data_IF_013710217121
#
_entry.id   IF_013710217121
#
_cell.length_a   1.000
_cell.length_b   1.000
_cell.length_c   1.000
_cell.angle_alpha   90.00
_cell.angle_beta   90.00
_cell.angle_gamma   90.00
#
_symmetry.space_group_name_H-M   'P 1'
#
loop_
_entity.id
_entity.type
_entity.pdbx_description
1 polymer ?
#
# COMPACT_ATOMS: atom_id res chain seq x y z
N UNK A 1 29.30 -18.19 -75.42
CA UNK A 1 28.88 -17.57 -74.23
C UNK A 1 28.32 -18.39 -73.23
N UNK A 2 28.72 -18.22 -72.23
CA UNK A 2 28.32 -18.82 -70.60
C UNK A 2 27.53 -17.45 -70.07
N UNK A 3 26.24 -17.54 -70.15
CA UNK A 3 25.67 -16.23 -69.06
C UNK A 3 25.73 -17.27 -67.85
N UNK A 4 26.74 -16.65 -67.17
CA UNK A 4 25.74 -16.90 -65.60
C UNK A 4 24.41 -16.16 -64.93
N UNK A 5 23.19 -16.82 -64.77
CA UNK A 5 22.53 -16.04 -63.64
C UNK A 5 23.31 -16.56 -62.37
N UNK A 6 22.94 -15.16 -62.27
CA UNK A 6 23.26 -14.75 -60.65
C UNK A 6 22.02 -14.87 -59.95
N UNK A 7 21.71 -15.95 -58.91
CA UNK A 7 20.87 -15.97 -57.79
C UNK A 7 21.17 -15.27 -56.86
N UNK A 8 20.52 -13.90 -56.66
CA UNK A 8 20.10 -13.19 -55.29
C UNK A 8 18.98 -13.99 -54.38
N UNK A 9 20.39 -14.30 -53.72
CA UNK A 9 20.00 -14.89 -52.44
C UNK A 9 19.68 -13.85 -51.35
N UNK A 10 17.71 -13.81 -51.29
CA UNK A 10 17.50 -12.73 -50.29
C UNK A 10 18.05 -13.33 -49.02
N UNK A 11 18.81 -12.72 -48.75
CA UNK A 11 19.02 -12.61 -46.67
C UNK A 11 17.81 -12.16 -46.03
N UNK A 12 16.95 -12.42 -45.69
CA UNK A 12 16.03 -11.85 -44.86
C UNK A 12 16.46 -12.25 -43.27
N UNK A 13 17.17 -10.80 -42.88
CA UNK A 13 17.45 -10.61 -41.64
C UNK A 13 16.06 -10.26 -41.26
N UNK A 14 15.62 -11.28 -40.11
CA UNK A 14 14.56 -11.49 -39.33
C UNK A 14 15.24 -10.47 -38.28
N UNK A 15 15.18 -8.83 -37.96
CA UNK A 15 15.55 -8.79 -36.61
C UNK A 15 14.32 -9.09 -35.70
N UNK A 16 14.75 -9.47 -34.75
CA UNK A 16 14.35 -9.38 -33.54
C UNK A 16 14.00 -8.62 -32.54
N UNK A 17 12.93 -7.83 -32.46
CA UNK A 17 13.01 -7.06 -32.27
C UNK A 17 12.84 -7.13 -30.45
N UNK A 18 13.50 -7.37 -30.02
CA UNK A 18 13.28 -7.58 -28.32
C UNK A 18 12.50 -6.38 -27.84
N UNK A 19 11.02 -6.88 -27.81
CA UNK A 19 10.55 -6.16 -27.13
C UNK A 19 10.69 -5.82 -25.76
N UNK A 20 11.61 -5.45 -25.00
CA UNK A 20 11.78 -4.89 -23.65
C UNK A 20 10.42 -4.61 -23.44
N UNK A 21 9.83 -5.13 -22.81
CA UNK A 21 8.70 -4.76 -21.95
C UNK A 21 9.37 -4.09 -21.09
N UNK A 22 9.91 -2.83 -21.05
CA UNK A 22 9.61 -1.74 -19.90
C UNK A 22 8.25 -1.92 -19.38
N UNK A 23 8.25 -2.81 -18.30
CA UNK A 23 7.43 -2.89 -17.21
C UNK A 23 7.55 -1.54 -16.78
N UNK A 24 6.95 -0.21 -17.68
CA UNK A 24 6.30 0.56 -16.34
C UNK A 24 5.70 0.17 -15.17
N UNK A 25 6.30 0.16 -14.23
CA UNK A 25 5.61 0.06 -12.76
C UNK A 25 4.59 1.31 -13.17
N UNK A 26 3.58 1.13 -13.12
CA UNK A 26 2.43 2.17 -13.23
C UNK A 26 3.02 2.80 -11.47
N UNK A 27 2.83 3.95 -11.83
CA UNK A 27 3.15 4.58 -10.41
C UNK A 27 1.35 4.15 -9.51
N UNK A 28 2.05 3.17 -8.91
CA UNK A 28 0.69 2.58 -7.63
C UNK A 28 -0.16 3.68 -7.54
N UNK A 29 -1.57 3.43 -8.45
CA UNK A 29 -2.70 4.41 -8.11
C UNK A 29 -2.94 4.07 -6.74
N UNK A 30 -2.59 5.82 -6.25
CA UNK A 30 -2.47 5.60 -4.80
C UNK A 30 -3.74 5.33 -4.81
N UNK A 31 -4.50 3.91 -3.95
CA UNK A 31 -6.23 3.90 -3.78
C UNK A 31 -6.84 5.24 -3.35
N UNK A 32 -8.01 5.13 -3.94
CA UNK A 32 -8.99 6.53 -3.79
C UNK A 32 -9.80 6.48 -2.32
N UNK A 33 -9.56 5.57 -1.77
CA UNK A 33 -10.02 5.23 -0.14
C UNK A 33 -9.44 4.40 0.74
N UNK A 34 -9.22 4.77 1.92
CA UNK A 34 -8.80 3.51 2.84
C UNK A 34 -9.47 1.84 2.52
N UNK A 35 -10.86 1.98 2.07
CA UNK A 35 -11.58 0.76 2.52
C UNK A 35 -10.72 -0.16 0.36
N UNK A 36 -10.71 1.03 -0.33
CA UNK A 36 -9.59 0.55 -1.57
C UNK A 36 -8.15 0.54 -1.85
N UNK A 37 -7.44 0.84 -0.46
CA UNK A 37 -6.47 0.41 -0.33
C UNK A 37 -6.16 -0.73 0.61
N UNK A 38 -7.27 -1.54 1.50
CA UNK A 38 -7.61 -2.55 1.83
C UNK A 38 -7.84 -4.12 0.67
N UNK A 39 -7.87 -2.94 -0.61
CA UNK A 39 -8.59 -4.07 -1.31
C UNK A 39 -10.26 -4.06 -1.87
N UNK A 40 -10.43 -3.19 -1.49
CA UNK A 40 -11.61 -3.06 -1.72
C UNK A 40 -12.89 -4.47 -0.71
N UNK A 41 -14.31 -4.51 -1.40
CA UNK A 41 -14.78 -5.85 -1.33
C UNK A 41 -15.56 -5.50 -0.19
N UNK A 42 -15.55 -6.97 0.65
CA UNK A 42 -15.99 -7.07 2.03
C UNK A 42 -15.57 -5.66 2.79
N UNK A 43 -14.59 -5.29 3.13
CA UNK A 43 -13.56 -4.66 3.94
C UNK A 43 -14.77 -3.11 4.19
N UNK A 44 -15.24 -3.18 4.77
CA UNK A 44 -15.64 -1.92 5.57
C UNK A 44 -15.63 -1.29 6.94
N UNK A 45 -15.29 0.31 7.14
CA UNK A 45 -14.78 0.82 8.35
C UNK A 45 -15.49 0.17 9.64
N UNK A 46 -14.45 -0.07 10.57
CA UNK A 46 -15.38 -0.50 11.60
C UNK A 46 -15.12 0.52 12.83
N UNK A 47 -14.08 1.23 12.83
CA UNK A 47 -13.40 2.14 13.91
C UNK A 47 -12.25 3.20 13.05
N UNK A 48 -12.08 4.30 13.30
CA UNK A 48 -11.10 5.44 12.76
C UNK A 48 -10.87 6.12 14.09
N UNK A 49 -9.68 7.00 13.88
CA UNK A 49 -9.05 7.91 14.88
C UNK A 49 -8.93 9.19 13.95
N UNK A 50 -8.86 10.44 14.68
CA UNK A 50 -8.31 11.29 14.08
C UNK A 50 -6.73 11.93 14.01
N UNK A 51 -5.80 11.92 13.60
CA UNK A 51 -4.50 12.11 14.06
C UNK A 51 -4.84 13.92 14.08
N UNK A 52 -5.56 14.24 14.97
CA UNK A 52 -5.47 16.26 14.52
C UNK A 52 -5.81 16.21 13.15
N UNK A 53 -5.29 17.78 12.24
CA UNK A 53 -5.36 17.62 10.81
C UNK A 53 -4.38 16.94 10.55
N UNK A 54 -3.30 16.46 10.82
CA UNK A 54 -2.31 15.92 9.95
C UNK A 54 -3.03 14.07 9.12
N UNK A 55 -3.50 13.63 9.35
CA UNK A 55 -4.37 11.86 9.17
C UNK A 55 -5.16 11.91 10.15
N UNK A 56 -5.76 10.76 9.40
CA UNK A 56 -6.65 9.70 10.36
C UNK A 56 -6.55 8.22 10.13
N UNK A 57 -6.50 7.77 11.05
CA UNK A 57 -5.92 6.12 11.05
C UNK A 57 -7.33 5.52 10.98
N UNK A 58 -7.74 4.37 9.83
CA UNK A 58 -9.11 3.20 9.82
C UNK A 58 -8.41 2.24 10.00
N UNK A 59 -9.53 1.54 11.02
CA UNK A 59 -9.82 0.30 11.19
C UNK A 59 -10.58 -0.63 10.61
N UNK A 60 -10.52 -1.54 9.01
CA UNK A 60 -11.40 -1.71 8.15
C UNK A 60 -11.22 -3.36 8.79
N UNK A 61 -12.07 -4.10 8.42
CA UNK A 61 -12.74 -5.94 8.81
C UNK A 61 -13.48 -6.07 7.19
N UNK A 62 -13.46 -7.69 7.31
CA UNK A 62 -13.77 -8.11 6.08
C UNK A 62 -15.05 -9.44 6.59
N UNK A 63 -14.56 -10.12 7.79
CA UNK A 63 -15.53 -10.69 8.64
C UNK A 63 -14.34 -12.07 8.93
N UNK A 64 -12.89 -11.73 8.76
CA UNK A 64 -12.13 -12.35 9.70
C UNK A 64 -10.77 -11.60 9.45
N UNK A 65 -10.08 -10.69 8.66
CA UNK A 65 -9.17 -9.98 8.69
C UNK A 65 -9.00 -8.53 8.79
N UNK A 66 -8.30 -8.20 9.82
CA UNK A 66 -8.30 -6.67 10.06
C UNK A 66 -7.51 -5.88 9.46
N UNK A 67 -8.02 -4.72 9.15
CA UNK A 67 -6.85 -3.77 7.53
C UNK A 67 -6.73 -2.48 8.57
N UNK A 68 -5.97 -2.28 8.45
CA UNK A 68 -5.24 -0.55 9.17
C UNK A 68 -4.92 0.22 7.90
N UNK A 69 -5.29 1.44 8.00
CA UNK A 69 -4.66 2.57 6.76
C UNK A 69 -4.55 3.45 7.60
N UNK A 70 -3.20 4.42 7.45
CA UNK A 70 -3.12 5.96 8.20
C UNK A 70 -3.19 6.98 6.94
N UNK A 71 -4.12 7.60 6.60
CA UNK A 71 -4.72 8.22 5.27
C UNK A 71 -4.14 9.54 5.94
N UNK A 72 -3.36 10.06 5.18
CA UNK A 72 -2.58 12.01 5.12
C UNK A 72 -4.13 12.81 4.96
N UNK A 73 -4.25 13.87 5.94
CA UNK A 73 -4.83 15.19 5.79
C UNK A 73 -4.31 16.36 5.39
N UNK A 74 -2.72 16.62 5.74
CA UNK A 74 -1.55 17.55 6.07
C UNK A 74 -0.78 16.78 5.14
N UNK A 75 -0.02 17.91 3.91
CA UNK A 75 1.33 17.32 3.63
C UNK A 75 1.02 16.37 2.01
N UNK A 76 -0.26 16.65 1.45
CA UNK A 76 -0.86 15.34 0.78
C UNK A 76 0.07 15.55 -0.56
N UNK A 77 0.68 14.31 -0.32
CA UNK A 77 1.37 14.93 -2.28
C UNK A 77 3.09 15.23 -1.88
N UNK A 78 2.71 15.38 -0.96
CA UNK A 78 4.90 15.59 -0.08
C UNK A 78 5.38 14.45 0.78
N UNK A 79 5.98 13.78 0.21
CA UNK A 79 6.77 12.35 1.03
C UNK A 79 7.06 12.58 2.54
N UNK A 80 6.27 12.14 3.73
CA UNK A 80 6.30 12.52 4.98
C UNK A 80 6.60 11.09 5.80
N UNK A 81 7.14 10.84 6.34
CA UNK A 81 7.04 9.54 7.56
C UNK A 81 5.66 8.98 7.96
N UNK A 82 4.94 8.40 7.03
CA UNK A 82 3.58 7.93 8.02
C UNK A 82 3.55 6.74 8.44
N UNK A 83 3.15 6.33 9.33
CA UNK A 83 2.99 4.89 10.25
C UNK A 83 1.51 3.77 10.01
N UNK A 84 1.48 2.46 9.39
CA UNK A 84 0.18 2.03 10.09
C UNK A 84 0.71 0.76 10.69
N UNK A 85 -0.04 0.54 11.83
CA UNK A 85 0.35 -0.54 12.83
C UNK A 85 -0.93 -1.54 13.45
N UNK A 86 -1.09 -3.01 13.27
CA UNK A 86 -2.07 -3.45 13.54
C UNK A 86 -0.87 -4.98 14.78
N UNK A 87 -1.36 -5.41 15.81
CA UNK A 87 -0.84 -6.36 16.28
C UNK A 87 -1.85 -7.04 17.36
N UNK A 88 -1.81 -8.57 16.97
CA UNK A 88 -2.81 -9.46 18.02
C UNK A 88 -2.23 -9.87 19.09
N UNK A 89 -3.70 -10.19 19.84
CA UNK A 89 -3.26 -10.47 21.21
C UNK A 89 -2.14 -11.72 21.65
N UNK A 90 -3.04 -12.71 20.76
CA UNK A 90 -2.88 -14.35 21.26
C UNK A 90 -1.76 -14.41 20.92
N UNK A 91 -1.06 -14.22 19.81
CA UNK A 91 0.61 -14.74 19.24
C UNK A 91 1.52 -12.73 19.37
N UNK A 92 1.06 -11.79 20.15
CA UNK A 92 2.02 -10.53 19.42
C UNK A 92 2.59 -10.24 18.17
N UNK A 93 1.75 -11.24 17.36
CA UNK A 93 2.06 -10.75 15.64
C UNK A 93 1.89 -9.21 15.61
N UNK A 94 2.68 -8.89 15.18
CA UNK A 94 2.72 -6.90 14.67
C UNK A 94 2.96 -7.13 13.12
N UNK A 95 2.19 -6.13 12.44
CA UNK A 95 2.32 -5.59 11.46
C UNK A 95 2.82 -4.12 10.89
N UNK A 96 3.65 -3.89 10.35
CA UNK A 96 3.93 -2.67 10.67
C UNK A 96 4.43 -2.09 9.12
N UNK A 97 3.55 -1.43 8.72
CA UNK A 97 4.35 -0.06 7.73
C UNK A 97 4.91 1.23 7.92
N UNK A 98 6.12 1.71 7.98
CA UNK A 98 6.42 2.78 8.55
C UNK A 98 7.63 3.21 7.62
N UNK A 99 7.05 4.18 6.44
CA UNK A 99 8.10 4.75 5.59
C UNK A 99 7.39 6.51 4.63
N UNK A 100 8.14 6.87 4.10
CA UNK A 100 7.85 8.04 3.83
C UNK A 100 6.66 7.90 2.25
N UNK A 101 5.64 8.43 2.91
CA UNK A 101 4.40 8.43 2.23
C UNK A 101 4.10 9.37 1.82
N UNK A 102 3.32 9.92 0.04
CA UNK A 102 3.06 11.19 -0.44
C UNK A 102 1.28 10.72 -0.06
N UNK A 103 0.63 9.69 -0.13
CA UNK A 103 -0.80 9.94 0.42
C UNK A 103 -1.06 9.12 1.71
N UNK A 104 -0.59 7.90 2.08
CA UNK A 104 -1.09 7.32 2.72
C UNK A 104 -0.11 5.85 3.15
N UNK A 105 0.28 5.62 4.30
CA UNK A 105 0.75 4.27 4.77
C UNK A 105 -0.38 3.09 4.90
N UNK A 106 0.38 1.73 4.46
CA UNK A 106 -0.52 0.63 4.84
C UNK A 106 -1.05 0.37 3.38
N UNK A 107 -2.16 -0.85 2.89
CA UNK A 107 -2.44 -1.63 4.08
C UNK A 107 -1.53 -2.42 5.14
N UNK A 108 -2.10 -2.47 6.21
CA UNK A 108 -1.17 -3.37 6.97
C UNK A 108 -2.39 -4.52 7.37
N UNK A 109 -2.43 -5.91 7.11
CA UNK A 109 -3.44 -6.89 7.43
C UNK A 109 -2.80 -7.76 8.42
N UNK A 110 -3.79 -8.49 9.40
CA UNK A 110 -3.88 -9.76 10.11
C UNK A 110 -5.42 -10.21 10.76
N UNK A 111 -5.34 -11.53 10.22
CA UNK A 111 -6.32 -12.16 10.63
C UNK A 111 -6.42 -12.23 12.25
N UNK A 112 -7.53 -11.99 12.38
CA UNK A 112 -7.42 -11.82 13.79
C UNK A 112 -9.28 -12.07 13.96
N UNK A 113 -9.89 -12.85 13.83
CA UNK A 113 -11.24 -13.43 14.32
C UNK A 113 -11.34 -13.68 15.77
N UNK A 114 -11.99 -12.70 16.46
CA UNK A 114 -12.41 -13.12 18.06
C UNK A 114 -11.50 -12.67 18.36
N UNK A 115 -10.47 -12.26 18.12
CA UNK A 115 -8.82 -11.81 18.92
C UNK A 115 -9.04 -10.02 19.31
N UNK A 116 -8.42 -9.70 20.42
CA UNK A 116 -8.00 -8.55 20.74
C UNK A 116 -6.77 -7.87 19.45
N UNK A 117 -7.17 -6.75 19.60
CA UNK A 117 -5.77 -6.10 18.35
C UNK A 117 -5.56 -5.00 19.02
N UNK A 118 -4.29 -4.75 18.92
CA UNK A 118 -3.60 -3.18 18.78
C UNK A 118 -3.52 -2.64 17.45
N UNK A 119 -4.17 -1.00 17.27
CA UNK A 119 -3.74 -0.46 16.18
C UNK A 119 -3.62 0.64 15.98
N UNK A 120 -3.51 1.31 15.21
CA UNK A 120 -3.01 2.80 15.37
C UNK A 120 -1.80 3.16 14.00
N UNK A 121 -1.40 4.15 14.01
CA UNK A 121 -0.62 4.83 13.29
C UNK A 121 0.04 6.16 13.79
N UNK A 122 0.55 6.75 12.75
CA UNK A 122 1.44 8.35 13.29
C UNK A 122 1.59 8.87 11.71
N UNK A 123 1.65 10.42 11.66
CA UNK A 123 1.91 11.25 10.65
C UNK A 123 3.50 11.60 11.07
N UNK A 124 4.08 12.40 10.35
CA UNK A 124 4.88 13.26 10.87
C UNK A 124 5.25 14.83 9.76
N UNK A 125 5.87 16.10 9.75
CA UNK A 125 5.65 17.12 9.53
C UNK A 125 6.86 16.40 8.77
N UNK A 126 7.39 17.40 7.74
CA UNK A 126 8.58 17.52 6.59
C UNK A 126 10.04 17.31 7.24
N UNK A 127 10.02 18.07 8.10
CA UNK A 127 11.13 18.20 8.93
C UNK A 127 11.22 16.49 9.66
N UNK A 128 10.26 15.77 9.53
CA UNK A 128 10.70 14.48 9.98
C UNK A 128 10.20 13.79 12.06
N UNK A 129 9.67 15.74 12.77
CA UNK A 129 8.99 15.20 13.64
C UNK A 129 7.79 14.83 13.54
N UNK A 130 7.47 13.72 14.18
CA UNK A 130 6.03 13.32 14.59
C UNK A 130 5.41 14.81 14.78
N UNK A 131 4.37 14.46 14.07
CA UNK A 131 3.02 15.37 14.58
C UNK A 131 1.83 15.17 14.60
N UNK A 132 1.55 13.46 15.06
CA UNK A 132 0.69 13.13 16.01
C UNK A 132 0.78 11.32 15.68
N UNK A 133 0.13 11.09 16.90
CA UNK A 133 0.50 9.68 16.81
C UNK A 133 -0.65 9.11 17.67
N UNK A 134 -0.99 7.71 17.36
CA UNK A 134 -2.20 7.51 18.21
C UNK A 134 -2.68 6.16 17.96
N UNK A 135 -2.85 5.13 19.18
CA UNK A 135 -2.80 3.61 18.97
C UNK A 135 -3.98 3.23 20.21
N UNK A 136 -4.88 2.40 19.96
CA UNK A 136 -5.93 1.59 20.70
C UNK A 136 -5.28 0.30 20.97
N UNK A 137 -5.53 0.11 22.41
CA UNK A 137 -4.82 -0.90 22.90
C UNK A 137 -6.01 -2.42 23.56
N UNK A 138 -5.95 -3.11 23.23
CA UNK A 138 -6.60 -4.26 23.04
C UNK A 138 -8.02 -4.00 23.03
N UNK A 139 -8.60 -3.71 22.04
CA UNK A 139 -9.66 -3.75 21.36
C UNK A 139 -10.21 -4.37 20.36
N UNK A 140 -11.46 -4.05 20.21
CA UNK A 140 -12.38 -5.41 18.67
C UNK A 140 -11.64 -6.60 18.99
N UNK A 141 -12.30 -7.31 20.01
CA UNK A 141 -12.02 -8.49 20.57
C UNK A 141 -12.89 -9.72 20.20
N UNK A 142 -14.25 -8.84 19.30
CA UNK A 142 -15.43 -10.22 18.98
C UNK A 142 -15.01 -10.83 17.52
#
# INVERSE_FOLDING_TARGET
MRKFKQKAALTLTTAAMLAGSVFASSPANAASSPIAACGGGSYHVIDQHALSSYGTVYLMYNGSTDCVVTWKTAYVGTPTEVQAFVERESDFKAVVDDKKYSYYAGPVKIDAPGMCIIWGGSTALPSGATASAWYDYWSHCD
#
